data_IF_762243910959
#
_entry.id   IF_762243910959
#
_cell.length_a   1.000
_cell.length_b   1.000
_cell.length_c   1.000
_cell.angle_alpha   90.00
_cell.angle_beta   90.00
_cell.angle_gamma   90.00
#
_symmetry.space_group_name_H-M   'P 1'
#
loop_
_entity.id
_entity.type
_entity.pdbx_description
1 polymer ?
#
# COMPACT_ATOMS: atom_id res chain seq x y z
N UNK A 1 -14.66 -48.47 -28.23
CA UNK A 1 -13.56 -47.62 -27.95
C UNK A 1 -13.38 -46.66 -27.39
N UNK A 2 -14.37 -45.68 -26.95
CA UNK A 2 -13.82 -44.10 -26.52
C UNK A 2 -13.56 -43.64 -25.40
N UNK A 3 -12.88 -43.41 -25.46
CA UNK A 3 -12.16 -42.48 -23.94
C UNK A 3 -12.48 -41.05 -24.15
N UNK A 4 -13.24 -40.30 -23.26
CA UNK A 4 -13.01 -39.20 -22.70
C UNK A 4 -12.30 -38.30 -23.04
N UNK A 5 -12.95 -36.96 -23.73
CA UNK A 5 -12.46 -35.42 -23.90
C UNK A 5 -13.40 -34.13 -23.69
N UNK A 6 -13.72 -34.44 -22.07
CA UNK A 6 -14.28 -33.39 -21.79
C UNK A 6 -14.21 -32.77 -20.33
N UNK A 7 -13.16 -33.30 -19.63
CA UNK A 7 -12.60 -33.39 -18.10
C UNK A 7 -11.27 -31.88 -18.12
N UNK A 8 -10.54 -31.37 -19.06
CA UNK A 8 -9.67 -30.85 -19.13
C UNK A 8 -10.42 -28.91 -19.13
N UNK A 9 -11.06 -28.62 -20.41
CA UNK A 9 -11.60 -27.65 -20.66
C UNK A 9 -12.15 -26.67 -19.60
N UNK A 10 -12.93 -26.95 -18.79
CA UNK A 10 -14.08 -26.88 -17.60
C UNK A 10 -13.08 -26.10 -16.10
N UNK A 11 -11.62 -27.19 -16.00
CA UNK A 11 -10.76 -26.95 -14.83
C UNK A 11 -9.82 -25.78 -15.63
N UNK A 12 -9.39 -25.21 -16.36
CA UNK A 12 -8.65 -24.45 -16.79
C UNK A 12 -9.39 -22.76 -16.68
N UNK A 13 -10.67 -23.17 -17.06
CA UNK A 13 -11.26 -21.53 -16.90
C UNK A 13 -11.57 -21.44 -15.51
N UNK A 14 -11.40 -22.63 -14.60
CA UNK A 14 -11.75 -22.61 -13.19
C UNK A 14 -10.26 -21.81 -12.52
N UNK A 15 -9.11 -22.39 -13.20
CA UNK A 15 -7.97 -22.05 -12.47
C UNK A 15 -7.35 -20.48 -13.02
N UNK A 16 -7.81 -20.31 -14.17
CA UNK A 16 -7.61 -18.98 -14.69
C UNK A 16 -8.41 -18.03 -14.12
N UNK A 17 -9.58 -17.93 -13.70
CA UNK A 17 -10.72 -17.99 -12.60
C UNK A 17 -10.08 -17.38 -11.07
N UNK A 18 -9.35 -18.53 -10.42
CA UNK A 18 -9.22 -18.27 -9.15
C UNK A 18 -7.76 -17.42 -9.14
N UNK A 19 -6.93 -17.48 -10.20
CA UNK A 19 -5.75 -16.41 -10.25
C UNK A 19 -6.17 -14.80 -10.47
N UNK A 20 -7.04 -14.88 -10.94
CA UNK A 20 -7.71 -13.30 -11.51
C UNK A 20 -8.68 -12.40 -10.21
N UNK A 21 -8.90 -13.61 -9.44
CA UNK A 21 -9.87 -13.24 -8.32
C UNK A 21 -8.26 -12.80 -7.00
N UNK A 22 -7.55 -13.79 -7.21
CA UNK A 22 -6.86 -13.80 -5.85
C UNK A 22 -5.88 -12.46 -6.36
N UNK A 23 -5.56 -12.48 -7.96
CA UNK A 23 -4.65 -10.70 -7.92
C UNK A 23 -5.42 -10.00 -7.72
N UNK A 24 -6.97 -9.87 -8.15
CA UNK A 24 -7.57 -8.51 -7.89
C UNK A 24 -7.78 -7.85 -6.68
N UNK A 25 -8.25 -9.24 -5.32
CA UNK A 25 -7.80 -8.70 -3.98
C UNK A 25 -6.55 -8.37 -3.57
N UNK A 26 -5.58 -8.91 -4.04
CA UNK A 26 -4.53 -8.25 -3.50
C UNK A 26 -3.93 -7.09 -3.93
N UNK A 27 -4.53 -6.57 -5.39
CA UNK A 27 -4.29 -4.94 -5.49
C UNK A 27 -5.57 -4.53 -4.46
N UNK A 28 -6.72 -4.73 -5.00
CA UNK A 28 -7.58 -4.03 -3.77
C UNK A 28 -7.46 -3.95 -2.29
N UNK A 29 -6.86 -4.57 -1.45
CA UNK A 29 -5.99 -4.72 -0.12
C UNK A 29 -4.78 -3.47 -0.32
N UNK A 30 -4.12 -3.50 -0.97
CA UNK A 30 -3.10 -2.78 -1.50
C UNK A 30 -3.61 -1.30 -1.48
N UNK A 31 -4.31 -1.07 -2.45
CA UNK A 31 -4.99 -0.05 -2.95
C UNK A 31 -5.86 0.96 -1.32
N UNK A 32 -6.54 -0.21 -0.92
CA UNK A 32 -7.09 0.50 0.59
C UNK A 32 -5.93 0.55 1.74
N UNK A 33 -5.06 -0.32 2.06
CA UNK A 33 -3.81 0.01 2.95
C UNK A 33 -2.95 1.12 2.39
N UNK A 34 -3.07 1.40 1.39
CA UNK A 34 -2.16 2.80 1.09
C UNK A 34 -3.16 4.23 1.42
N UNK A 35 -4.43 4.10 1.09
CA UNK A 35 -5.64 5.28 1.27
C UNK A 35 -5.70 5.24 2.66
N UNK A 36 -5.92 4.37 3.45
CA UNK A 36 -5.71 4.41 5.55
C UNK A 36 -4.55 5.12 5.35
N UNK A 37 -3.23 4.76 5.03
CA UNK A 37 -2.43 5.31 5.39
C UNK A 37 -2.05 6.85 4.71
N UNK A 38 -2.43 7.72 3.49
CA UNK A 38 -2.48 8.64 3.22
C UNK A 38 -3.64 9.48 4.06
N UNK A 39 -4.57 9.01 4.60
CA UNK A 39 -5.69 9.65 5.14
C UNK A 39 -4.80 10.12 6.05
N UNK A 40 -4.20 9.46 7.24
CA UNK A 40 -3.53 9.47 8.29
C UNK A 40 -2.51 10.37 8.30
N UNK A 41 -1.66 10.34 7.41
CA UNK A 41 -0.66 11.72 7.02
C UNK A 41 -1.23 12.70 6.95
N UNK A 42 -2.04 12.59 6.01
CA UNK A 42 -2.95 14.31 5.97
C UNK A 42 -3.77 14.94 6.82
N UNK A 43 -4.23 13.71 7.69
CA UNK A 43 -4.68 14.52 9.51
C UNK A 43 -3.84 14.67 9.90
N UNK A 44 -2.53 14.32 10.10
CA UNK A 44 -1.60 14.23 10.64
C UNK A 44 -0.56 15.46 10.55
N UNK A 45 0.11 15.63 9.22
CA UNK A 45 -0.10 17.09 8.80
C UNK A 45 -0.92 18.69 8.25
N UNK A 46 -1.99 18.84 8.94
CA UNK A 46 -2.88 19.35 8.98
C UNK A 46 -2.45 20.02 10.36
N UNK A 47 -1.87 19.30 11.71
CA UNK A 47 -1.27 19.33 12.90
C UNK A 47 0.26 19.44 13.00
N UNK A 48 0.56 19.48 12.07
CA UNK A 48 2.30 19.25 11.84
C UNK A 48 2.89 20.11 11.33
N UNK A 49 4.23 20.44 11.75
CA UNK A 49 5.02 21.48 11.11
C UNK A 49 6.00 20.57 10.37
N UNK A 50 6.43 19.15 10.74
CA UNK A 50 7.04 18.02 9.80
C UNK A 50 5.92 17.59 9.01
N UNK A 51 6.51 17.11 8.18
CA UNK A 51 6.37 16.57 6.94
C UNK A 51 5.79 14.99 7.34
N UNK A 52 4.65 14.39 6.62
CA UNK A 52 4.47 13.09 6.41
C UNK A 52 4.55 12.23 5.83
N UNK A 53 5.29 10.99 6.15
CA UNK A 53 5.62 9.98 4.91
C UNK A 53 4.64 8.61 4.76
N UNK A 54 4.23 8.61 3.76
CA UNK A 54 3.95 7.16 3.41
C UNK A 54 4.84 6.19 3.02
N UNK A 55 4.33 5.47 3.57
CA UNK A 55 5.89 4.07 3.40
C UNK A 55 5.58 2.90 3.01
N UNK A 56 5.80 2.59 2.05
CA UNK A 56 5.56 0.62 1.36
C UNK A 56 6.28 -0.07 2.25
N UNK A 57 5.32 -1.20 3.15
CA UNK A 57 6.07 -2.21 3.57
C UNK A 57 5.96 -3.75 2.99
N UNK A 58 6.83 -4.66 2.53
CA UNK A 58 6.37 -5.95 2.21
C UNK A 58 5.69 -6.74 3.55
N UNK A 59 5.90 -6.60 4.36
CA UNK A 59 5.10 -7.18 5.53
C UNK A 59 3.76 -6.63 5.99
N UNK A 60 4.29 -5.40 6.29
CA UNK A 60 2.95 -4.33 7.30
C UNK A 60 1.97 -3.73 6.33
N UNK A 61 2.38 -3.66 4.97
CA UNK A 61 1.91 -2.48 3.90
C UNK A 61 1.95 -1.19 4.01
N UNK A 62 1.41 -0.75 3.82
CA UNK A 62 1.63 1.11 4.05
C UNK A 62 1.04 1.39 5.54
N UNK A 63 2.31 2.32 5.74
CA UNK A 63 1.96 2.94 6.90
C UNK A 63 2.36 4.42 6.96
N UNK A 64 1.79 5.35 7.67
CA UNK A 64 2.14 7.06 7.58
C UNK A 64 3.17 7.09 9.01
N UNK A 65 4.09 7.98 8.74
CA UNK A 65 5.31 7.99 9.85
C UNK A 65 5.58 10.07 9.67
N UNK A 66 5.63 10.08 10.55
CA UNK A 66 5.60 11.87 11.15
C UNK A 66 7.58 12.23 11.23
N UNK A 67 7.86 12.74 10.25
CA UNK A 67 8.83 12.97 10.31
C UNK A 67 10.26 14.02 11.95
N UNK A 68 8.93 14.43 12.76
CA UNK A 68 9.12 14.99 13.78
C UNK A 68 9.14 13.32 14.95
N UNK A 69 9.15 12.44 14.49
CA UNK A 69 9.21 10.95 15.40
C UNK A 69 10.85 10.45 15.09
N UNK A 70 11.31 11.20 14.14
CA UNK A 70 12.59 10.71 13.47
C UNK A 70 13.99 11.51 13.91
N UNK A 71 14.77 11.01 14.52
CA UNK A 71 15.65 12.18 14.73
C UNK A 71 16.61 12.09 13.40
N UNK A 72 17.35 11.12 12.87
CA UNK A 72 17.14 10.56 11.19
C UNK A 72 16.54 9.35 11.06
N UNK A 73 15.75 9.72 9.76
CA UNK A 73 14.89 8.28 8.91
C UNK A 73 15.81 7.44 8.14
N UNK A 74 15.83 6.11 9.18
CA UNK A 74 16.90 4.96 8.49
C UNK A 74 17.38 5.13 6.88
N UNK A 75 17.73 4.80 6.11
CA UNK A 75 18.34 5.51 5.22
C UNK A 75 17.25 3.76 4.02
N UNK A 76 16.81 2.53 4.76
CA UNK A 76 16.57 1.57 4.19
C UNK A 76 14.78 2.01 4.11
N UNK A 77 14.22 2.73 4.86
CA UNK A 77 13.02 3.62 5.00
C UNK A 77 12.89 4.86 4.10
N UNK A 78 14.28 5.73 4.35
CA UNK A 78 13.89 6.71 3.35
C UNK A 78 13.80 5.92 1.70
N UNK A 79 14.48 5.16 1.49
CA UNK A 79 13.95 4.74 -0.10
C UNK A 79 12.64 4.17 0.04
N UNK A 80 11.96 3.76 0.57
CA UNK A 80 10.45 3.09 0.40
C UNK A 80 9.47 4.42 0.87
N UNK A 81 9.59 5.77 0.97
CA UNK A 81 8.65 6.48 0.71
C UNK A 81 8.07 6.50 -0.50
N UNK A 82 6.63 6.16 -0.29
CA UNK A 82 6.09 6.87 -1.67
C UNK A 82 5.06 7.70 -2.03
N UNK A 83 4.70 7.98 -1.02
CA UNK A 83 4.05 9.65 -0.84
C UNK A 83 4.38 10.39 0.66
N UNK A 84 4.70 11.88 0.09
CA UNK A 84 4.99 13.36 1.72
C UNK A 84 3.71 14.10 1.16
N UNK A 85 3.09 14.29 2.62
CA UNK A 85 2.13 15.17 2.59
C UNK A 85 3.20 16.31 3.65
N UNK A 86 3.09 17.37 3.08
CA UNK A 86 3.30 18.59 3.45
C UNK A 86 3.17 18.81 5.24
N UNK A 87 3.95 19.10 5.85
CA UNK A 87 3.39 19.77 7.10
C UNK A 87 2.75 21.25 7.13
N UNK A 88 1.12 21.42 7.61
CA UNK A 88 -0.04 21.93 7.66
C UNK A 88 0.46 23.46 8.16
N UNK A 89 1.18 23.79 9.34
CA UNK A 89 2.01 24.19 10.10
C UNK A 89 2.57 25.34 9.36
N UNK A 90 2.96 26.57 9.59
CA UNK A 90 3.89 27.26 9.22
C UNK A 90 5.20 27.60 10.54
N UNK A 91 6.22 27.33 10.05
CA UNK A 91 7.28 27.65 11.01
C UNK A 91 7.68 29.44 11.08
N UNK A 92 7.02 30.06 10.32
CA UNK A 92 7.72 31.35 10.47
C UNK A 92 6.90 32.63 11.47
N UNK A 93 7.99 32.66 12.25
CA UNK A 93 7.77 33.81 13.17
C UNK A 93 9.53 34.57 13.64
#
# INVERSE_FOLDING_TARGET
MHKTIARTSCRLTTEIRRIIMAYSMHCAVASRSYFEALETAEKRALHSFFDQHVIEDDELGYFALDEGDYNILPAHLAARVVHTVHGGMLDEF
#
